data_IF_850717498965
#
_entry.id   IF_850717498965
#
_cell.length_a   1.000
_cell.length_b   1.000
_cell.length_c   1.000
_cell.angle_alpha   90.00
_cell.angle_beta   90.00
_cell.angle_gamma   90.00
#
_symmetry.space_group_name_H-M   'P 1'
#
loop_
_entity.id
_entity.type
_entity.pdbx_description
1 polymer ?
#
# COMPACT_ATOMS: atom_id res chain seq x y z
N UNK A 1 -0.54 7.20 20.25
CA UNK A 1 -0.84 6.28 18.74
C UNK A 1 -0.19 7.48 18.07
N UNK A 2 0.25 7.05 17.11
CA UNK A 2 1.05 7.95 16.31
C UNK A 2 0.15 8.60 15.21
N UNK A 3 -0.34 9.60 14.76
CA UNK A 3 -0.89 9.68 13.75
C UNK A 3 -0.40 10.28 12.35
N UNK A 4 0.06 10.22 11.16
CA UNK A 4 0.65 10.55 10.31
C UNK A 4 -0.24 11.89 9.67
N UNK A 5 0.65 12.91 8.91
CA UNK A 5 -0.11 14.10 8.48
C UNK A 5 -0.95 13.24 7.00
N UNK A 6 -1.96 13.37 6.50
CA UNK A 6 -2.43 13.36 5.78
C UNK A 6 -2.19 13.55 4.14
N UNK A 7 -2.29 12.90 3.44
CA UNK A 7 -1.61 13.49 2.34
C UNK A 7 -2.29 14.61 1.50
N UNK A 8 -1.41 15.61 0.79
CA UNK A 8 -2.28 16.54 0.19
C UNK A 8 -1.80 16.46 -1.04
N UNK A 9 -2.99 17.24 -2.55
CA UNK A 9 -2.12 17.19 -3.70
C UNK A 9 -0.93 17.69 -4.19
N UNK A 10 -0.21 16.67 -4.36
CA UNK A 10 1.43 16.87 -4.89
C UNK A 10 2.04 15.91 -4.16
N UNK A 11 1.27 15.29 -2.94
CA UNK A 11 2.28 14.51 -2.59
C UNK A 11 2.07 12.98 -3.31
N UNK A 12 3.04 12.06 -2.60
CA UNK A 12 3.30 10.78 -3.90
C UNK A 12 2.90 9.57 -2.59
N UNK A 13 2.02 8.79 -3.31
CA UNK A 13 1.58 7.53 -2.96
C UNK A 13 2.45 6.40 -3.33
N UNK A 14 2.96 6.01 -2.05
CA UNK A 14 3.95 4.34 -2.65
C UNK A 14 3.03 3.25 -2.61
N UNK A 15 2.63 2.62 -3.44
CA UNK A 15 1.68 1.36 -3.88
C UNK A 15 2.57 -0.11 -3.59
N UNK A 16 2.58 -0.75 -3.62
CA UNK A 16 3.09 -2.21 -3.08
C UNK A 16 1.87 -3.06 -2.82
N UNK A 17 2.73 -4.42 -3.34
CA UNK A 17 1.62 -5.84 -3.18
C UNK A 17 2.30 -6.77 -2.48
N UNK A 18 1.47 -6.86 -0.76
CA UNK A 18 1.80 -7.43 0.18
C UNK A 18 1.61 -9.10 0.49
N UNK A 19 0.47 -9.07 -0.60
CA UNK A 19 -0.02 -10.50 -1.15
C UNK A 19 -0.32 -10.79 -2.47
N UNK A 20 -1.37 -10.58 -3.60
CA UNK A 20 -1.23 -10.80 -4.29
C UNK A 20 -0.80 -9.55 -5.19
N UNK A 21 -0.35 -9.77 -6.85
CA UNK A 21 0.52 -8.89 -7.81
C UNK A 21 -1.57 -8.63 -8.36
N UNK A 22 -1.42 -7.66 -9.29
CA UNK A 22 -2.33 -7.24 -9.54
C UNK A 22 -2.81 -7.35 -11.70
N UNK A 23 -1.22 -8.12 -11.81
CA UNK A 23 -1.42 -8.48 -13.24
C UNK A 23 -2.46 -9.04 -14.24
N UNK A 24 -3.32 -10.30 -13.45
CA UNK A 24 -4.24 -10.59 -13.86
C UNK A 24 -5.44 -9.18 -14.42
N UNK A 25 -5.41 -8.27 -14.23
CA UNK A 25 -6.47 -6.91 -13.95
C UNK A 25 -6.00 -5.33 -14.21
N UNK A 26 -4.62 -5.77 -15.52
CA UNK A 26 -3.92 -4.52 -15.33
C UNK A 26 -4.82 -3.38 -16.22
N UNK A 27 -5.75 -3.66 -17.27
CA UNK A 27 -6.48 -2.53 -17.18
C UNK A 27 -6.95 -1.54 -16.15
N UNK A 28 -7.96 -2.23 -15.30
CA UNK A 28 -8.46 -2.27 -14.04
C UNK A 28 -7.29 -1.55 -13.35
N UNK A 29 -6.59 -1.82 -13.02
CA UNK A 29 -5.37 -0.85 -12.13
C UNK A 29 -4.82 0.09 -12.53
N UNK A 30 -4.55 0.03 -14.29
CA UNK A 30 -4.31 1.20 -14.70
C UNK A 30 -5.70 2.51 -14.56
N UNK A 31 -6.86 2.56 -14.71
CA UNK A 31 -7.76 3.28 -14.26
C UNK A 31 -7.89 4.02 -12.83
N UNK A 32 -7.69 2.69 -11.87
CA UNK A 32 -7.68 3.49 -10.68
C UNK A 32 -6.31 4.34 -10.04
N UNK A 33 -5.17 3.82 -11.36
CA UNK A 33 -4.02 4.99 -11.08
C UNK A 33 -4.26 6.10 -11.56
N UNK A 34 -5.04 6.08 -12.98
CA UNK A 34 -5.25 7.46 -13.22
C UNK A 34 -5.98 8.40 -12.52
N UNK A 35 -7.12 7.51 -12.03
CA UNK A 35 -8.44 8.43 -11.05
C UNK A 35 -7.13 8.90 -10.08
N UNK A 36 -6.53 8.16 -9.12
CA UNK A 36 -5.48 8.61 -8.05
C UNK A 36 -4.70 10.31 -8.64
N UNK A 37 -4.06 9.90 -9.81
CA UNK A 37 -3.24 10.77 -11.07
C UNK A 37 -4.27 12.33 -11.12
N UNK A 38 -5.71 12.06 -11.24
CA UNK A 38 -6.34 12.93 -11.30
C UNK A 38 -6.86 13.66 -10.37
N UNK A 39 -7.12 12.80 -9.46
CA UNK A 39 -7.62 13.48 -7.64
C UNK A 39 -5.96 13.83 -7.19
N UNK A 40 -4.76 14.69 -7.90
CA UNK A 40 -3.89 14.89 -7.69
C UNK A 40 -2.61 14.59 -7.14
N UNK A 41 -2.32 13.28 -6.58
CA UNK A 41 -1.52 12.08 -6.22
C UNK A 41 -0.32 11.93 -6.95
N UNK A 42 0.78 12.13 -7.12
CA UNK A 42 1.87 11.19 -7.54
C UNK A 42 1.66 10.05 -7.09
N UNK A 43 2.36 8.76 -8.15
CA UNK A 43 1.95 7.49 -7.77
C UNK A 43 3.27 6.69 -8.20
N UNK A 44 3.97 6.36 -6.94
CA UNK A 44 5.20 4.80 -7.37
C UNK A 44 4.53 3.82 -6.92
N UNK A 45 5.22 3.03 -7.87
CA UNK A 45 4.69 1.20 -7.92
C UNK A 45 6.16 0.27 -7.19
N UNK A 46 6.02 0.10 -6.40
CA UNK A 46 7.19 -1.36 -6.42
C UNK A 46 7.26 -2.26 -7.21
N UNK A 47 8.23 -2.59 -7.38
CA UNK A 47 8.46 -3.87 -8.71
C UNK A 47 7.23 -5.05 -8.92
N UNK A 48 7.02 -5.53 -7.98
CA UNK A 48 5.98 -6.71 -8.01
C UNK A 48 4.50 -6.45 -7.63
N UNK A 49 4.11 -4.52 -7.99
CA UNK A 49 2.56 -4.82 -7.79
C UNK A 49 2.08 -5.28 -9.32
N UNK A 50 3.01 -4.71 -10.23
CA UNK A 50 2.28 -5.95 -11.98
C UNK A 50 2.34 -6.96 -12.19
N UNK A 51 2.86 -7.66 -11.25
CA UNK A 51 3.37 -9.48 -11.10
C UNK A 51 1.67 -9.96 -11.61
N UNK A 52 1.95 -11.22 -12.57
CA UNK A 52 0.80 -12.10 -12.29
C UNK A 52 0.84 -12.99 -10.97
N UNK A 53 1.63 -13.13 -10.33
CA UNK A 53 1.80 -14.41 -9.24
C UNK A 53 1.18 -14.19 -7.98
N UNK A 54 0.79 -15.30 -7.58
CA UNK A 54 0.49 -15.54 -6.31
C UNK A 54 0.74 -15.98 -5.68
N UNK A 55 1.69 -15.76 -4.30
CA UNK A 55 1.76 -14.43 -3.71
C UNK A 55 2.34 -13.42 -5.39
N UNK A 56 2.54 -12.21 -4.48
CA UNK A 56 3.43 -11.16 -6.17
C UNK A 56 4.68 -11.63 -6.23
N UNK A 57 5.30 -11.79 -5.15
CA UNK A 57 6.90 -11.83 -5.13
C UNK A 57 6.92 -13.01 -3.96
N UNK A 58 8.19 -13.61 -3.82
CA UNK A 58 8.50 -13.95 -2.52
C UNK A 58 8.49 -13.17 -1.29
N UNK A 59 8.20 -13.58 0.15
CA UNK A 59 7.81 -12.73 1.19
C UNK A 59 9.43 -11.67 1.64
N UNK A 60 10.10 -12.15 1.24
CA UNK A 60 11.27 -11.60 1.67
C UNK A 60 11.18 -10.09 0.83
N UNK A 61 11.00 -10.66 -0.60
CA UNK A 61 11.37 -9.00 -1.79
C UNK A 61 9.78 -8.64 -1.37
N UNK A 62 8.54 -9.23 -1.01
CA UNK A 62 7.59 -8.05 -0.67
C UNK A 62 7.40 -7.37 0.58
N UNK A 63 8.46 -7.92 1.75
CA UNK A 63 9.01 -6.98 2.93
C UNK A 63 9.93 -5.99 2.47
N UNK A 64 10.70 -6.28 2.17
CA UNK A 64 11.58 -5.01 1.34
C UNK A 64 10.77 -4.35 0.36
N UNK A 65 10.45 -4.91 -0.36
CA UNK A 65 9.82 -3.45 -1.34
C UNK A 65 8.89 -2.50 0.22
N UNK A 66 8.00 -3.20 0.51
CA UNK A 66 7.17 -2.42 1.82
C UNK A 66 8.18 -1.44 2.50
N UNK A 67 9.35 -1.88 3.10
CA UNK A 67 10.47 -0.84 3.89
C UNK A 67 10.98 0.02 3.31
N UNK A 68 10.78 -0.48 2.09
CA UNK A 68 11.75 0.84 0.51
C UNK A 68 10.68 2.28 0.87
N UNK A 69 9.28 1.61 0.70
CA UNK A 69 8.48 3.22 0.86
C UNK A 69 8.40 3.85 2.17
N UNK A 70 8.71 2.93 3.08
CA UNK A 70 8.27 3.68 4.35
C UNK A 70 9.85 4.42 4.48
N UNK A 71 10.99 3.76 4.12
CA UNK A 71 12.41 4.52 4.37
C UNK A 71 12.26 6.07 2.99
N UNK A 72 11.68 5.86 2.32
CA UNK A 72 11.91 7.31 1.24
C UNK A 72 10.72 8.15 2.02
N UNK A 73 11.66 9.43 2.12
CA UNK A 73 11.00 10.47 2.74
C UNK A 73 10.04 11.41 1.67
N UNK A 74 10.37 10.62 0.10
CA UNK A 74 9.47 11.13 -0.74
C UNK A 74 8.06 10.79 -0.50
N UNK A 75 7.67 9.12 -0.30
CA UNK A 75 6.60 8.82 -0.15
C UNK A 75 5.80 9.46 0.63
N UNK A 76 4.38 9.80 0.91
CA UNK A 76 3.23 10.38 1.89
C UNK A 76 2.68 9.41 2.70
N UNK A 77 2.37 8.19 1.73
CA UNK A 77 1.18 7.62 2.02
C UNK A 77 1.86 5.79 1.22
N UNK A 78 1.33 4.95 2.13
CA UNK A 78 1.48 3.86 1.30
C UNK A 78 0.49 3.03 1.78
N UNK A 79 -0.05 2.57 -0.01
CA UNK A 79 -1.68 1.76 -0.41
C UNK A 79 -0.73 -0.01 -0.45
N UNK A 80 -1.77 -0.83 -0.06
CA UNK A 80 -2.09 -2.15 -0.83
C UNK A 80 -2.37 -2.07 -2.64
N UNK A 81 -1.82 -2.28 -3.13
CA UNK A 81 -2.62 -2.72 -4.14
C UNK A 81 -3.71 -3.42 -4.48
N UNK A 82 -3.83 -4.67 -3.83
CA UNK A 82 -4.56 -5.84 -3.78
C UNK A 82 -4.75 -6.23 -2.62
N UNK A 83 -5.81 -6.77 -2.55
CA UNK A 83 -5.65 -8.10 -0.89
C UNK A 83 -5.75 -9.33 -1.45
N UNK A 84 -5.46 -10.85 -1.41
CA UNK A 84 -4.99 -12.10 -1.61
C UNK A 84 -5.27 -13.08 -0.13
N UNK A 85 -4.06 -14.16 0.06
CA UNK A 85 -3.88 -14.77 1.18
C UNK A 85 -2.64 -14.96 1.57
N UNK A 86 -1.82 -14.39 1.37
CA UNK A 86 -0.16 -14.42 1.46
C UNK A 86 0.51 -13.16 2.41
N UNK A 87 -0.07 -12.40 2.09
CA UNK A 87 0.32 -11.21 3.72
C UNK A 87 0.95 -11.30 4.59
N UNK A 88 0.46 -12.45 5.50
CA UNK A 88 1.12 -12.91 6.81
C UNK A 88 2.29 -13.28 6.78
N UNK A 89 2.85 -13.70 5.48
CA UNK A 89 4.37 -14.28 5.44
C UNK A 89 5.37 -13.66 5.27
N UNK A 90 5.10 -11.95 5.04
CA UNK A 90 5.85 -11.26 5.11
C UNK A 90 5.96 -10.69 6.22
N UNK A 91 5.72 -10.70 7.16
CA UNK A 91 5.26 -9.63 8.27
C UNK A 91 6.25 -9.71 8.96
N UNK A 92 7.29 -11.19 9.18
CA UNK A 92 8.28 -11.37 9.21
C UNK A 92 9.69 -10.73 8.74
N UNK A 93 9.31 -10.20 7.73
CA UNK A 93 10.44 -9.47 7.23
C UNK A 93 10.46 -7.80 7.13
N UNK A 94 9.24 -7.27 7.54
CA UNK A 94 8.82 -6.20 8.06
C UNK A 94 9.98 -5.13 9.16
N UNK A 95 11.06 -4.38 8.28
CA UNK A 95 11.62 -3.53 9.54
C UNK A 95 10.99 -3.30 10.68
N UNK A 96 10.51 -3.24 11.38
CA UNK A 96 9.50 -2.37 12.70
C UNK A 96 10.05 -1.53 13.20
N UNK A 97 11.71 -1.25 13.39
CA UNK A 97 12.30 0.17 13.55
C UNK A 97 12.23 1.03 12.85
N UNK A 98 12.73 0.86 11.41
CA UNK A 98 12.54 1.43 10.11
C UNK A 98 11.37 2.27 9.88
N UNK A 99 9.93 1.23 10.10
CA UNK A 99 8.57 1.54 10.22
C UNK A 99 8.34 2.93 10.79
N UNK A 100 8.67 2.36 12.04
CA UNK A 100 8.32 2.99 13.48
C UNK A 100 8.98 4.61 13.63
N UNK A 101 10.18 4.91 12.82
CA UNK A 101 11.27 5.93 12.49
C UNK A 101 10.43 6.43 11.61
N UNK A 102 9.88 6.22 10.44
CA UNK A 102 9.20 7.08 9.04
C UNK A 102 8.22 6.58 9.23
N UNK A 103 6.75 6.58 9.88
CA UNK A 103 5.88 6.83 10.31
C UNK A 103 4.64 7.59 8.69
N UNK A 104 3.84 6.26 8.71
CA UNK A 104 3.23 7.12 7.52
C UNK A 104 1.88 6.34 7.48
N UNK A 105 0.90 6.50 7.13
CA UNK A 105 -0.64 6.41 6.64
C UNK A 105 -0.09 4.84 5.80
N UNK A 106 -0.93 3.72 6.03
CA UNK A 106 -0.90 3.02 5.47
C UNK A 106 -2.62 2.55 5.42
N UNK A 107 -3.05 2.20 3.83
CA UNK A 107 -4.28 1.72 3.46
C UNK A 107 -4.24 0.40 2.53
N UNK A 108 -5.45 -0.11 3.60
CA UNK A 108 -6.01 -1.61 2.34
C UNK A 108 -6.85 -2.04 3.20
N UNK A 109 -7.52 -3.48 2.42
CA UNK A 109 -8.49 -4.02 3.28
C UNK A 109 -8.71 -5.45 3.21
N UNK A 110 -9.15 -6.47 3.61
CA UNK A 110 -9.22 -8.18 3.64
C UNK A 110 -7.30 -8.48 3.91
N UNK A 111 -6.86 -9.58 3.29
CA UNK A 111 -5.25 -9.48 3.48
C UNK A 111 -4.16 -8.60 4.02
N UNK A 112 -4.58 -7.40 4.00
CA UNK A 112 -3.59 -6.36 3.85
C UNK A 112 -4.02 -6.01 6.04
N UNK A 113 -4.99 -6.54 6.22
CA UNK A 113 -5.15 -6.25 7.46
C UNK A 113 -4.35 -6.38 8.44
N UNK A 114 -3.43 -7.65 8.02
CA UNK A 114 -2.45 -8.11 9.51
C UNK A 114 -1.32 -6.99 9.07
N UNK A 115 -0.90 -6.34 7.73
CA UNK A 115 -0.03 -5.23 8.51
C UNK A 115 -0.58 -3.84 9.15
N UNK A 116 -2.04 -4.37 8.95
CA UNK A 116 -2.58 -2.83 9.87
C UNK A 116 -2.20 -3.07 11.16
N UNK A 117 -2.94 -4.18 11.06
CA UNK A 117 -2.91 -4.95 12.92
C UNK A 117 -1.47 -4.87 13.32
N UNK A 118 -0.23 -4.99 12.78
CA UNK A 118 1.36 -4.63 13.33
C UNK A 118 1.17 -3.64 13.46
N UNK A 119 0.68 -2.38 12.44
CA UNK A 119 0.98 -0.70 12.56
C UNK A 119 -0.24 -0.31 13.65
N UNK A 120 -0.78 -0.52 13.74
CA UNK A 120 -1.85 0.00 14.83
C UNK A 120 -1.14 -0.49 16.43
N UNK A 121 -0.99 -2.09 16.74
CA UNK A 121 -1.51 -3.03 17.79
C UNK A 121 0.38 -3.00 18.48
N UNK A 122 1.42 -3.10 17.48
CA UNK A 122 2.84 -3.33 17.93
C UNK A 122 3.77 -2.10 17.77
N UNK A 123 3.53 -1.33 16.51
CA UNK A 123 3.95 0.28 16.49
C UNK A 123 3.63 1.02 16.93
N UNK A 124 1.71 1.52 17.42
CA UNK A 124 1.38 2.41 17.92
C UNK A 124 1.28 3.69 16.78
N UNK A 125 1.14 3.08 15.57
CA UNK A 125 0.75 4.03 14.25
C UNK A 125 -0.61 3.76 13.66
N UNK A 126 -1.15 5.14 13.19
CA UNK A 126 -2.60 5.03 12.96
C UNK A 126 -2.33 4.47 11.61
N UNK A 127 -3.62 3.68 11.02
CA UNK A 127 -3.83 2.91 9.62
C UNK A 127 -5.32 3.40 9.13
N UNK A 128 -5.57 3.84 7.96
CA UNK A 128 -6.58 3.17 7.09
C UNK A 128 -7.07 1.90 6.82
N UNK A 129 -8.28 1.24 7.62
CA UNK A 129 -8.93 0.21 6.92
C UNK A 129 -10.23 0.65 5.83
N UNK A 130 -9.43 0.76 4.62
CA UNK A 130 -10.19 0.84 3.88
C UNK A 130 -9.87 0.34 1.84
N UNK A 131 -10.18 0.83 0.89
CA UNK A 131 -9.85 -0.19 -0.46
C UNK A 131 -8.58 0.30 -0.51
N UNK A 132 -8.13 -1.03 -1.50
CA UNK A 132 -7.01 -0.97 -1.72
C UNK A 132 -6.62 -0.18 -3.48
N UNK A 133 -5.92 0.08 -3.83
CA UNK A 133 -5.03 0.93 -4.36
C UNK A 133 -6.33 0.95 -6.01
N UNK A 134 -6.53 -0.73 -6.09
CA UNK A 134 -6.52 -1.36 -7.58
C UNK A 134 -8.57 -0.94 -7.28
N UNK A 135 -8.90 -0.53 -6.02
CA UNK A 135 -10.18 -0.21 -6.00
C UNK A 135 -10.76 1.41 -6.49
N UNK A 136 -9.47 1.97 -6.79
CA UNK A 136 -9.98 3.38 -7.24
C UNK A 136 -10.73 3.48 -8.84
N UNK A 137 -10.60 2.29 -9.90
CA UNK A 137 -10.85 2.04 -11.04
C UNK A 137 -12.32 2.58 -11.10
N UNK A 138 -13.30 2.88 -10.73
CA UNK A 138 -14.70 3.18 -10.25
C UNK A 138 -14.39 4.84 -10.79
N UNK A 139 -15.16 5.43 -11.84
CA UNK A 139 -15.37 6.67 -12.36
C UNK A 139 -16.95 7.11 -12.70
N UNK A 140 -17.28 8.06 -11.98
CA UNK A 140 -16.63 8.66 -10.98
C UNK A 140 -16.69 8.77 -9.61
N UNK A 141 -15.68 9.25 -9.08
CA UNK A 141 -15.86 9.01 -7.46
C UNK A 141 -16.96 9.69 -7.06
N UNK A 142 -17.71 9.04 -6.17
CA UNK A 142 -18.92 9.78 -5.61
C UNK A 142 -18.28 10.71 -4.94
N UNK A 143 -19.10 11.90 -4.93
CA UNK A 143 -18.85 13.29 -4.11
C UNK A 143 -19.60 12.63 -2.49
N UNK A 144 -19.31 12.86 -1.70
CA UNK A 144 -19.92 12.44 -0.25
C UNK A 144 -20.11 14.44 -0.11
#
# INVERSE_FOLDING_TARGET
>A
MIYPEFPKKGDTIGICAPSFGVGHKLEWFDLAIETLNDAGFDIVETESVRNEAFPSAPADIRGAEFNSLFADNNINMVMSASGGDYNIEMIPFIDQKLVKSHPKWFAGYSDPTSIEMLLTTVLDIATIYGVNAGSFDWRPLHKF
#
